data_IF_475445695980
#
_entry.id   IF_475445695980
#
_cell.length_a   1.000
_cell.length_b   1.000
_cell.length_c   1.000
_cell.angle_alpha   90.00
_cell.angle_beta   90.00
_cell.angle_gamma   90.00
#
_symmetry.space_group_name_H-M   'P 1'
#
loop_
_entity.id
_entity.type
_entity.pdbx_description
1 polymer ?
#
# COMPACT_ATOMS: atom_id res chain seq x y z
N UNK A 1 -73.39 32.90 22.36
CA UNK A 1 -71.86 32.52 21.89
C UNK A 1 -71.36 33.44 21.04
N UNK A 2 -70.09 33.55 20.71
CA UNK A 2 -69.13 34.62 20.06
C UNK A 2 -68.39 33.34 19.17
N UNK A 3 -68.37 33.17 18.03
CA UNK A 3 -67.59 32.58 16.72
C UNK A 3 -66.13 31.90 17.15
N UNK A 4 -66.37 30.78 17.03
CA UNK A 4 -65.25 29.82 16.93
C UNK A 4 -64.12 30.59 15.31
N UNK A 5 -63.28 31.19 15.34
CA UNK A 5 -62.75 31.30 13.99
C UNK A 5 -61.52 30.18 13.88
N UNK A 6 -62.07 29.73 12.59
CA UNK A 6 -61.27 28.52 12.24
C UNK A 6 -59.75 29.21 11.56
N UNK A 7 -58.78 29.84 12.14
CA UNK A 7 -57.60 30.63 12.09
C UNK A 7 -56.47 30.10 12.41
N UNK A 8 -56.79 28.82 12.62
CA UNK A 8 -55.28 27.87 13.75
C UNK A 8 -54.74 26.56 12.26
N UNK A 9 -54.82 27.04 10.76
CA UNK A 9 -54.13 26.30 10.08
C UNK A 9 -53.00 25.95 10.24
N UNK A 10 -51.56 25.02 10.41
CA UNK A 10 -50.31 25.45 10.76
C UNK A 10 -50.03 26.26 9.66
N UNK A 11 -48.79 27.47 9.35
CA UNK A 11 -48.07 28.04 8.15
C UNK A 11 -48.01 26.69 7.64
N UNK A 12 -47.73 27.17 6.30
CA UNK A 12 -46.68 26.91 4.98
C UNK A 12 -44.86 26.76 5.26
N UNK A 13 -44.50 25.33 5.56
CA UNK A 13 -42.77 26.13 5.41
C UNK A 13 -42.22 26.53 4.15
N UNK A 14 -42.15 27.84 4.32
CA UNK A 14 -41.05 28.88 3.31
C UNK A 14 -39.55 28.05 2.74
N UNK A 15 -38.87 28.37 3.98
CA UNK A 15 -37.36 27.85 4.21
C UNK A 15 -37.46 26.91 5.67
N UNK A 16 -36.19 26.47 6.02
CA UNK A 16 -35.45 25.79 6.52
C UNK A 16 -34.09 26.35 6.91
N UNK A 17 -33.16 26.26 7.95
CA UNK A 17 -31.83 27.38 8.00
C UNK A 17 -31.16 26.30 9.37
N UNK A 18 -29.77 26.49 9.30
CA UNK A 18 -29.08 25.75 10.58
C UNK A 18 -28.96 26.71 11.70
N UNK A 19 -29.36 25.93 12.87
CA UNK A 19 -28.74 27.22 13.94
C UNK A 19 -27.75 27.37 14.45
N UNK A 20 -26.51 26.80 13.86
CA UNK A 20 -25.25 26.97 13.88
C UNK A 20 -24.53 26.67 12.78
N UNK A 21 -22.91 26.87 12.84
CA UNK A 21 -22.42 26.84 11.73
C UNK A 21 -21.69 25.86 11.82
N UNK A 22 -21.81 25.23 12.73
CA UNK A 22 -21.18 23.81 12.74
C UNK A 22 -21.71 22.92 13.74
N UNK A 23 -21.81 21.36 13.66
CA UNK A 23 -21.81 20.56 14.92
C UNK A 23 -21.28 19.76 15.31
N UNK A 24 -20.69 19.24 16.46
CA UNK A 24 -19.42 18.00 16.05
C UNK A 24 -19.90 16.68 17.16
N UNK A 25 -19.69 15.70 16.32
CA UNK A 25 -19.45 14.24 16.26
C UNK A 25 -19.12 14.08 18.02
N UNK A 26 -20.16 13.40 18.75
CA UNK A 26 -19.25 12.41 19.82
C UNK A 26 -18.41 11.48 19.59
N UNK A 27 -17.24 11.00 20.86
CA UNK A 27 -17.32 9.39 20.69
C UNK A 27 -18.14 8.65 20.42
N UNK A 28 -19.12 8.48 20.37
CA UNK A 28 -19.43 7.20 19.81
C UNK A 28 -20.61 7.18 18.37
N UNK A 29 -20.30 8.41 17.93
CA UNK A 29 -20.42 9.25 16.56
C UNK A 29 -22.12 9.27 16.90
N UNK A 30 -22.62 10.03 17.72
CA UNK A 30 -24.08 10.79 17.42
C UNK A 30 -24.03 12.33 17.55
N UNK A 31 -25.19 12.97 16.91
CA UNK A 31 -24.95 14.55 16.79
C UNK A 31 -26.11 14.88 16.56
N UNK A 32 -26.16 16.10 17.50
CA UNK A 32 -27.51 16.78 18.05
C UNK A 32 -27.50 17.95 16.37
N UNK A 33 -28.58 17.98 15.63
CA UNK A 33 -28.74 18.73 14.41
C UNK A 33 -29.70 19.61 14.45
N UNK A 34 -29.55 21.17 14.97
CA UNK A 34 -30.55 22.16 15.48
C UNK A 34 -31.16 23.13 14.25
N UNK A 35 -32.31 23.15 13.57
CA UNK A 35 -32.17 23.89 12.42
C UNK A 35 -33.71 24.86 12.93
N UNK A 36 -34.02 25.51 12.05
CA UNK A 36 -34.82 26.55 11.84
C UNK A 36 -36.29 26.97 11.23
N UNK A 37 -37.48 26.35 11.44
CA UNK A 37 -37.78 26.25 10.34
C UNK A 37 -38.88 27.84 9.81
N UNK A 38 -39.14 28.88 8.55
CA UNK A 38 -40.00 30.06 8.35
C UNK A 38 -40.71 29.68 7.69
N UNK A 39 -42.26 30.25 8.36
CA UNK A 39 -42.34 30.71 9.72
C UNK A 39 -42.38 30.22 10.75
N UNK A 40 -42.13 30.39 11.85
CA UNK A 40 -41.89 29.44 13.41
C UNK A 40 -42.81 28.87 13.76
N UNK A 41 -44.29 28.95 12.95
CA UNK A 41 -45.71 28.34 13.42
C UNK A 41 -45.73 26.99 12.69
N UNK A 42 -44.89 27.10 11.23
CA UNK A 42 -44.93 26.38 10.67
C UNK A 42 -44.74 24.57 11.13
N UNK A 43 -45.38 23.84 10.73
CA UNK A 43 -45.45 22.42 11.29
C UNK A 43 -44.27 21.55 10.76
N UNK A 44 -43.34 20.99 11.05
CA UNK A 44 -42.63 19.92 10.72
C UNK A 44 -43.51 18.19 10.67
N UNK A 45 -43.61 17.54 9.47
CA UNK A 45 -44.22 16.32 9.80
C UNK A 45 -43.16 15.18 9.58
N UNK A 46 -41.68 16.02 8.65
CA UNK A 46 -40.95 14.89 8.09
C UNK A 46 -39.74 15.58 8.45
N UNK A 47 -38.76 14.47 8.59
CA UNK A 47 -37.52 14.84 8.27
C UNK A 47 -36.58 13.91 8.10
N UNK A 48 -35.81 14.27 7.36
CA UNK A 48 -34.61 12.92 6.50
C UNK A 48 -33.56 13.66 6.27
N UNK A 49 -32.86 12.30 6.46
CA UNK A 49 -31.31 12.79 5.77
C UNK A 49 -31.25 12.57 4.59
N UNK A 50 -30.96 13.15 3.59
CA UNK A 50 -30.49 12.98 2.18
C UNK A 50 -29.69 13.22 1.81
N UNK A 51 -28.75 13.15 0.34
CA UNK A 51 -27.66 13.00 -0.26
C UNK A 51 -26.77 11.48 -0.58
N UNK A 52 -25.73 11.82 -0.80
CA UNK A 52 -25.05 10.59 -1.81
C UNK A 52 -24.75 10.26 0.00
N UNK A 53 -24.35 10.54 0.63
CA UNK A 53 -23.19 10.20 2.24
C UNK A 53 -24.00 9.47 2.87
N UNK A 54 -24.25 8.46 2.40
CA UNK A 54 -25.27 7.37 3.56
C UNK A 54 -24.76 7.10 5.20
N UNK A 55 -23.60 8.10 5.32
CA UNK A 55 -22.86 7.13 6.56
C UNK A 55 -23.51 8.14 7.75
N UNK A 56 -25.11 8.78 7.73
CA UNK A 56 -25.71 9.40 8.73
C UNK A 56 -27.31 8.66 8.44
N UNK A 57 -27.58 8.02 9.82
CA UNK A 57 -28.85 7.76 10.06
C UNK A 57 -29.75 8.49 11.07
N UNK A 58 -30.62 9.16 10.96
CA UNK A 58 -31.57 9.67 11.69
C UNK A 58 -32.08 8.51 12.99
N UNK A 59 -32.21 8.85 14.01
CA UNK A 59 -32.88 8.35 15.23
C UNK A 59 -34.34 8.92 15.92
N UNK A 60 -34.44 10.65 15.19
CA UNK A 60 -35.57 11.01 15.80
C UNK A 60 -35.70 12.39 15.39
N UNK A 61 -36.53 13.13 15.20
CA UNK A 61 -36.77 14.49 15.53
C UNK A 61 -37.51 15.08 16.30
N UNK A 62 -36.83 16.22 17.21
CA UNK A 62 -37.95 16.84 17.89
C UNK A 62 -38.53 18.52 17.80
N UNK A 63 -39.21 18.85 18.40
CA UNK A 63 -39.67 20.87 18.38
C UNK A 63 -39.21 21.04 20.18
N UNK A 64 -38.21 21.97 19.59
CA UNK A 64 -37.77 22.90 20.59
C UNK A 64 -38.45 24.46 21.27
N UNK A 65 -39.67 24.43 20.18
CA UNK A 65 -40.32 25.19 20.27
C UNK A 65 -39.77 27.03 19.39
N UNK A 66 -40.69 27.81 19.11
CA UNK A 66 -40.46 28.91 18.70
C UNK A 66 -39.90 28.44 16.84
N UNK A 67 -39.82 27.78 16.35
CA UNK A 67 -39.52 27.52 14.88
C UNK A 67 -37.98 26.09 14.88
N UNK A 68 -37.69 26.31 16.53
CA UNK A 68 -36.48 25.38 16.09
C UNK A 68 -37.06 23.52 16.60
N UNK A 69 -36.33 23.07 16.09
CA UNK A 69 -36.04 21.79 15.58
C UNK A 69 -35.05 21.10 15.43
N UNK A 70 -34.72 19.65 16.65
CA UNK A 70 -33.60 19.05 16.64
C UNK A 70 -34.04 17.78 16.31
N UNK A 71 -32.90 17.32 15.39
CA UNK A 71 -32.58 15.87 14.53
C UNK A 71 -31.79 15.31 15.71
N UNK A 72 -31.47 14.47 15.97
CA UNK A 72 -30.52 13.22 16.39
C UNK A 72 -29.72 12.28 15.56
N UNK A 73 -29.09 12.37 15.20
CA UNK A 73 -28.36 10.99 14.02
C UNK A 73 -26.97 10.69 14.27
N UNK A 74 -27.16 9.90 14.27
CA UNK A 74 -26.52 8.43 14.20
C UNK A 74 -25.08 8.27 13.09
N UNK A 75 -23.71 8.07 13.09
CA UNK A 75 -23.05 7.83 12.07
C UNK A 75 -23.60 6.14 11.79
N UNK A 76 -23.66 5.51 10.67
CA UNK A 76 -23.54 4.17 10.62
C UNK A 76 -22.51 3.59 9.73
N UNK A 77 -21.84 4.38 9.25
CA UNK A 77 -20.62 4.08 8.36
C UNK A 77 -19.46 5.11 8.84
N UNK A 78 -18.10 4.62 9.43
CA UNK A 78 -16.97 5.59 9.81
C UNK A 78 -16.36 5.33 8.77
N UNK A 79 -16.34 4.93 7.58
CA UNK A 79 -15.23 4.67 6.66
C UNK A 79 -15.55 5.85 5.67
N UNK A 80 -17.00 6.62 5.56
CA UNK A 80 -17.27 7.76 4.50
C UNK A 80 -17.18 8.76 5.70
N UNK A 81 -16.78 8.78 6.61
CA UNK A 81 -16.92 10.27 7.72
C UNK A 81 -15.61 10.82 7.71
N UNK A 82 -15.39 12.05 7.11
CA UNK A 82 -14.46 12.82 7.21
C UNK A 82 -14.12 13.88 8.11
N UNK A 83 -13.10 14.44 8.52
CA UNK A 83 -12.92 15.80 9.75
C UNK A 83 -14.40 16.48 9.50
N UNK A 84 -14.59 17.15 8.15
CA UNK A 84 -15.82 17.97 8.00
C UNK A 84 -16.84 17.37 7.07
N UNK A 85 -18.09 17.55 7.13
CA UNK A 85 -19.09 16.61 6.65
C UNK A 85 -19.91 17.33 6.21
N UNK A 86 -20.57 17.49 5.19
CA UNK A 86 -22.16 18.15 4.93
C UNK A 86 -23.13 16.77 4.87
N UNK A 87 -24.08 17.36 5.97
CA UNK A 87 -25.27 16.66 6.17
C UNK A 87 -26.70 17.57 5.85
N UNK A 88 -27.16 16.96 4.45
CA UNK A 88 -28.59 17.83 4.06
C UNK A 88 -29.50 17.17 4.61
N UNK A 89 -30.54 17.89 5.39
CA UNK A 89 -32.24 17.39 5.22
C UNK A 89 -32.98 18.23 4.72
N UNK A 90 -33.96 16.93 4.17
CA UNK A 90 -34.87 17.31 4.15
C UNK A 90 -36.00 17.72 5.06
N UNK A 91 -37.26 18.75 4.82
CA UNK A 91 -37.88 19.05 5.86
C UNK A 91 -39.28 18.92 5.20
N UNK A 92 -40.39 18.33 5.82
CA UNK A 92 -41.03 18.26 5.04
C UNK A 92 -42.75 18.12 6.10
N UNK A 93 -43.17 19.55 5.48
CA UNK A 93 -45.13 19.45 5.83
C UNK A 93 -45.84 18.35 4.97
N UNK A 94 -47.01 18.22 5.89
CA UNK A 94 -48.16 16.76 4.97
C UNK A 94 -48.77 17.91 3.85
N UNK A 95 -48.48 17.40 2.59
CA UNK A 95 -49.18 18.20 1.61
C UNK A 95 -48.36 19.79 1.25
N UNK A 96 -47.26 20.09 1.50
CA UNK A 96 -46.12 21.07 1.46
C UNK A 96 -44.95 21.22 0.37
N UNK A 97 -44.31 21.32 0.18
CA UNK A 97 -43.21 21.31 -0.72
C UNK A 97 -41.95 21.04 0.88
N UNK A 98 -40.77 20.39 0.30
CA UNK A 98 -39.68 19.90 0.42
C UNK A 98 -38.77 21.30 1.08
N UNK A 99 -38.31 21.95 1.82
CA UNK A 99 -37.33 22.49 2.01
C UNK A 99 -36.17 21.76 2.65
N UNK A 100 -34.92 21.85 2.01
CA UNK A 100 -33.46 21.29 2.33
C UNK A 100 -33.14 22.76 2.69
N UNK A 101 -31.89 21.44 3.86
CA UNK A 101 -30.89 22.57 4.83
C UNK A 101 -30.08 21.95 5.12
N UNK A 102 -28.37 22.42 4.80
CA UNK A 102 -27.21 22.09 4.46
C UNK A 102 -26.23 22.64 6.01
N UNK A 103 -26.09 21.47 6.90
CA UNK A 103 -25.07 21.22 7.77
C UNK A 103 -24.23 20.80 7.76
N UNK A 104 -23.05 21.33 8.62
CA UNK A 104 -21.55 21.02 8.76
C UNK A 104 -21.75 20.10 10.16
N UNK A 105 -20.98 18.98 9.85
CA UNK A 105 -21.03 18.16 10.64
C UNK A 105 -19.25 18.07 11.05
N UNK A 106 -18.82 18.28 12.11
CA UNK A 106 -17.24 18.51 12.40
C UNK A 106 -16.67 16.77 13.17
N UNK A 107 -15.92 15.68 12.92
CA UNK A 107 -15.87 15.14 13.81
C UNK A 107 -14.12 14.86 14.40
N UNK A 108 -14.23 15.40 15.81
CA UNK A 108 -12.92 15.96 16.52
C UNK A 108 -12.20 14.55 16.39
N UNK A 109 -13.06 13.37 16.63
CA UNK A 109 -12.36 12.08 16.67
C UNK A 109 -11.95 12.04 15.25
N UNK A 110 -11.70 12.07 14.60
CA UNK A 110 -11.25 12.02 13.28
C UNK A 110 -9.56 11.48 13.06
N UNK A 111 -9.13 10.43 12.39
CA UNK A 111 -7.80 9.76 12.65
C UNK A 111 -7.33 10.31 11.09
N UNK A 112 -7.99 10.39 10.15
CA UNK A 112 -7.38 11.45 8.73
C UNK A 112 -6.44 12.53 8.68
N UNK A 113 -5.23 12.08 7.79
CA UNK A 113 -4.10 12.85 8.16
C UNK A 113 -3.13 12.86 9.16
N UNK A 114 -3.52 11.86 10.07
CA UNK A 114 -2.54 11.94 11.34
C UNK A 114 -1.20 10.76 11.18
N UNK A 115 -1.75 10.32 9.76
CA UNK A 115 -0.52 8.62 10.20
C UNK A 115 0.08 9.25 8.48
N UNK A 116 1.25 8.27 8.28
CA UNK A 116 1.99 8.10 6.53
C UNK A 116 2.52 6.81 6.59
N UNK A 117 2.90 6.06 5.97
CA UNK A 117 3.27 4.76 5.57
C UNK A 117 4.99 5.25 5.35
N UNK A 118 6.02 4.34 5.82
CA UNK A 118 6.92 3.64 5.58
C UNK A 118 7.46 2.60 5.34
N UNK A 119 7.80 2.57 3.92
CA UNK A 119 7.70 1.09 3.60
C UNK A 119 9.27 0.99 1.98
N UNK A 120 9.93 -0.10 1.59
CA UNK A 120 10.56 -0.09 0.60
C UNK A 120 10.14 0.32 -0.69
N UNK A 121 10.58 0.94 -1.39
CA UNK A 121 10.24 1.19 -3.19
C UNK A 121 9.66 -0.27 -3.76
N UNK A 122 10.47 -1.16 -3.37
CA UNK A 122 9.73 -2.33 -3.75
C UNK A 122 10.34 -3.37 -2.73
N UNK A 123 9.70 -4.86 -3.34
CA UNK A 123 9.94 -6.38 -2.69
C UNK A 123 10.32 -7.20 -3.76
N UNK A 124 10.34 -8.63 -3.17
CA UNK A 124 10.48 -9.60 -3.63
C UNK A 124 9.07 -10.60 -3.50
N UNK A 125 8.02 -10.76 -4.02
CA UNK A 125 6.75 -11.52 -3.70
C UNK A 125 7.10 -12.97 -3.12
N UNK A 126 8.57 -13.47 -3.51
CA UNK A 126 9.01 -14.91 -2.96
C UNK A 126 10.31 -14.30 -3.14
N UNK A 127 11.55 -15.05 -1.90
CA UNK A 127 12.72 -15.12 -1.94
C UNK A 127 13.58 -16.49 -3.39
N UNK A 128 14.63 -15.72 -3.90
CA UNK A 128 15.48 -16.60 -4.70
C UNK A 128 16.32 -17.80 -3.96
N UNK A 129 16.06 -18.18 -2.22
CA UNK A 129 16.40 -18.43 -1.28
C UNK A 129 15.36 -19.47 -1.58
N UNK A 130 15.62 -20.89 -2.02
CA UNK A 130 14.58 -21.68 -1.85
C UNK A 130 13.88 -22.46 -0.51
N UNK A 131 15.26 -22.66 0.34
CA UNK A 131 14.95 -22.81 1.90
C UNK A 131 14.09 -21.62 2.35
N UNK A 132 14.59 -20.49 2.42
CA UNK A 132 13.39 -19.49 2.42
C UNK A 132 12.61 -18.56 2.04
N UNK A 133 11.86 -19.22 1.24
CA UNK A 133 11.42 -18.88 0.31
C UNK A 133 9.99 -17.94 0.57
N UNK A 134 9.71 -17.89 1.51
CA UNK A 134 8.62 -16.66 2.30
C UNK A 134 9.05 -15.95 3.30
N UNK A 135 10.19 -15.61 3.84
CA UNK A 135 10.91 -14.84 4.04
C UNK A 135 11.37 -13.08 3.51
N UNK A 136 10.95 -13.17 2.14
CA UNK A 136 10.85 -11.67 2.34
C UNK A 136 9.27 -11.20 1.98
N UNK A 137 9.18 -10.32 1.69
CA UNK A 137 7.68 -9.57 2.19
C UNK A 137 8.11 -8.10 1.99
N UNK A 138 6.68 -7.27 1.88
CA UNK A 138 6.36 -5.95 1.83
C UNK A 138 6.67 -5.23 3.74
N UNK A 139 7.74 -5.09 4.53
CA UNK A 139 7.54 -4.12 5.54
C UNK A 139 6.92 -3.11 5.53
N UNK A 140 5.84 -3.12 6.30
CA UNK A 140 5.17 -1.18 5.93
C UNK A 140 4.73 -0.84 7.57
N UNK A 141 5.37 0.06 7.92
CA UNK A 141 5.46 0.50 9.15
C UNK A 141 4.70 1.75 8.95
N UNK A 142 3.61 2.16 10.06
CA UNK A 142 2.65 3.19 10.01
C UNK A 142 3.46 4.47 11.16
N UNK A 143 3.63 5.58 10.64
CA UNK A 143 4.18 6.84 10.90
C UNK A 143 3.54 7.92 11.28
N UNK A 144 3.29 8.54 12.81
CA UNK A 144 3.02 9.70 13.42
C UNK A 144 3.61 10.89 13.17
N UNK A 145 3.21 12.18 13.26
CA UNK A 145 4.11 13.47 13.67
C UNK A 145 4.17 13.34 15.16
N UNK A 146 2.95 12.70 15.79
CA UNK A 146 3.33 12.55 17.29
C UNK A 146 3.19 11.09 17.26
N UNK A 147 4.52 10.72 18.03
CA UNK A 147 3.84 8.99 18.40
C UNK A 147 2.91 8.64 19.52
N UNK A 148 2.53 9.23 20.36
CA UNK A 148 1.13 9.28 20.94
C UNK A 148 0.03 8.97 20.09
N UNK A 149 -0.38 9.52 18.98
CA UNK A 149 -1.23 9.32 18.05
C UNK A 149 -1.23 7.58 17.30
N UNK A 150 -0.47 6.98 17.44
CA UNK A 150 -0.17 5.59 16.97
C UNK A 150 -0.67 4.56 18.17
N UNK A 151 -1.34 5.32 19.17
CA UNK A 151 -2.06 4.51 20.65
C UNK A 151 -3.50 4.31 19.91
N UNK A 152 -4.05 5.85 19.31
CA UNK A 152 -5.05 5.23 18.62
C UNK A 152 -5.66 4.25 17.97
N UNK A 153 -4.83 3.58 17.18
CA UNK A 153 -5.31 2.87 15.98
C UNK A 153 -4.66 1.24 16.36
N UNK A 154 -6.03 0.48 16.15
CA UNK A 154 -5.77 -0.68 16.73
C UNK A 154 -5.14 -1.40 16.24
N UNK A 155 -3.75 -2.02 16.44
CA UNK A 155 -2.59 -2.57 14.87
C UNK A 155 -3.60 -3.71 14.59
N UNK A 156 -4.07 -4.54 15.66
CA UNK A 156 -4.47 -5.75 15.45
C UNK A 156 -5.75 -5.78 14.22
N UNK A 157 -6.18 -4.39 13.50
CA UNK A 157 -7.34 -4.64 12.47
C UNK A 157 -6.79 -3.22 11.40
N UNK A 158 -5.66 -3.58 11.38
CA UNK A 158 -4.95 -2.87 10.27
C UNK A 158 -5.60 -3.74 8.51
N UNK A 159 -6.21 -3.07 7.63
CA UNK A 159 -6.68 -4.03 6.55
C UNK A 159 -5.82 -3.08 5.44
N UNK A 160 -5.39 -4.05 4.61
CA UNK A 160 -5.10 -4.23 3.03
C UNK A 160 -6.02 -4.25 1.98
N UNK A 161 -6.28 -3.13 1.17
CA UNK A 161 -7.42 -3.06 0.29
C UNK A 161 -6.95 -3.08 -0.94
N UNK A 162 -7.66 -3.39 -1.73
CA UNK A 162 -6.98 -3.06 -3.09
C UNK A 162 -7.46 -1.51 -3.49
N UNK A 163 -5.96 -1.00 -4.87
CA UNK A 163 -6.65 0.63 -4.64
C UNK A 163 -7.27 0.96 -5.85
N UNK A 164 -6.86 1.98 -6.33
CA UNK A 164 -8.12 2.51 -7.21
C UNK A 164 -7.52 1.98 -8.64
N UNK A 165 -6.54 1.42 -8.67
CA UNK A 165 -6.05 0.59 -10.47
C UNK A 165 -6.06 -1.14 -9.92
N UNK A 166 -7.16 -1.56 -10.60
CA UNK A 166 -7.54 -2.79 -11.17
C UNK A 166 -5.85 -3.74 -11.57
N UNK A 167 -5.64 -4.29 -10.88
CA UNK A 167 -4.69 -5.68 -11.18
C UNK A 167 -4.91 -6.80 -10.96
N UNK A 168 -4.32 -8.15 -11.81
CA UNK A 168 -4.37 -9.29 -11.57
C UNK A 168 -4.11 -9.84 -10.22
N UNK A 169 -3.17 -9.11 -9.57
CA UNK A 169 -2.50 -9.35 -8.29
C UNK A 169 -3.31 -8.19 -7.56
N UNK A 170 -4.03 -8.59 -6.26
CA UNK A 170 -4.66 -7.59 -5.40
C UNK A 170 -3.85 -8.03 -4.00
N UNK A 171 -4.89 -7.90 -2.96
CA UNK A 171 -4.61 -7.41 -1.79
C UNK A 171 -4.81 -9.13 -1.60
N UNK A 172 -5.80 -9.90 -1.84
CA UNK A 172 -6.44 -10.86 -1.37
C UNK A 172 -4.99 -12.21 -2.08
N UNK A 173 -3.90 -11.89 -2.78
CA UNK A 173 -2.51 -12.54 -3.03
C UNK A 173 -1.71 -12.51 -1.47
N UNK A 174 -1.99 -11.72 -0.84
CA UNK A 174 -0.76 -11.55 0.07
C UNK A 174 -1.49 -11.87 1.65
N UNK A 175 -0.72 -12.49 2.49
CA UNK A 175 -1.17 -12.94 4.16
C UNK A 175 -0.86 -10.87 4.23
N UNK A 176 -1.36 -10.67 5.53
CA UNK A 176 -0.86 -9.53 6.36
C UNK A 176 -0.72 -9.97 7.90
N UNK A 177 0.77 -9.91 7.96
CA UNK A 177 1.10 -10.38 9.12
C UNK A 177 1.72 -8.98 10.07
N UNK A 178 1.12 -8.78 11.23
CA UNK A 178 1.28 -7.89 12.16
C UNK A 178 2.49 -8.09 12.63
N UNK A 179 3.79 -6.63 13.25
CA UNK A 179 4.67 -6.77 13.21
C UNK A 179 4.70 -6.65 14.90
N UNK A 180 5.82 -7.39 15.53
CA UNK A 180 5.51 -7.65 16.74
C UNK A 180 6.50 -6.21 17.66
N UNK A 181 6.86 -5.66 17.06
CA UNK A 181 7.85 -4.53 17.68
C UNK A 181 7.66 -2.83 17.33
N UNK A 182 7.09 -2.65 16.20
CA UNK A 182 6.42 -1.57 15.42
C UNK A 182 4.83 -1.21 15.44
N UNK A 183 4.41 -0.60 14.90
CA UNK A 183 2.99 -0.36 14.48
C UNK A 183 3.02 -0.71 12.82
N UNK A 184 2.69 -1.71 12.15
CA UNK A 184 2.70 -1.78 11.30
C UNK A 184 2.39 -3.29 10.71
N UNK A 185 2.30 -4.15 9.40
CA UNK A 185 2.45 -5.34 9.18
C UNK A 185 3.50 -5.33 8.09
N UNK A 186 3.87 -6.78 8.14
CA UNK A 186 4.33 -7.32 6.53
C UNK A 186 3.68 -7.72 5.37
N UNK A 187 3.73 -7.80 4.40
CA UNK A 187 2.65 -8.28 3.22
C UNK A 187 3.60 -9.49 2.70
N UNK A 188 3.29 -10.27 3.48
CA UNK A 188 4.40 -11.71 2.35
C UNK A 188 3.41 -12.39 1.46
N UNK A 189 3.56 -12.80 0.47
CA UNK A 189 2.86 -13.92 -0.61
C UNK A 189 1.96 -14.75 0.24
N UNK A 190 0.37 -14.96 -0.37
CA UNK A 190 -0.09 -16.27 0.52
C UNK A 190 0.59 -17.42 -0.30
N UNK A 191 1.34 -18.77 0.16
CA UNK A 191 1.92 -19.48 -0.80
C UNK A 191 0.95 -20.11 -1.70
N UNK A 192 -0.60 -20.31 -1.34
CA UNK A 192 -2.13 -21.14 -2.08
C UNK A 192 -1.96 -19.93 -3.75
N UNK A 193 -1.42 -18.92 -3.64
CA UNK A 193 -1.61 -17.45 -4.67
C UNK A 193 -0.30 -17.52 -5.09
N UNK A 194 0.83 -18.00 -4.88
CA UNK A 194 2.01 -17.99 -5.57
C UNK A 194 2.09 -18.20 -6.97
N UNK A 195 1.74 -19.04 -7.43
CA UNK A 195 1.31 -19.41 -9.00
C UNK A 195 0.64 -18.22 -9.91
N UNK A 196 -0.08 -18.12 -9.39
CA UNK A 196 -0.64 -16.98 -10.13
C UNK A 196 -0.30 -15.28 -10.15
N UNK A 197 0.25 -15.36 -8.34
CA UNK A 197 1.22 -13.79 -8.61
C UNK A 197 2.67 -13.83 -9.71
N UNK A 198 3.35 -15.10 -9.76
CA UNK A 198 4.20 -15.19 -10.81
C UNK A 198 3.85 -15.67 -12.03
N UNK A 199 3.01 -15.86 -12.34
CA UNK A 199 2.31 -15.57 -13.88
C UNK A 199 2.26 -14.02 -14.09
N UNK A 200 1.13 -13.81 -13.33
CA UNK A 200 0.98 -12.26 -13.48
C UNK A 200 1.95 -11.55 -13.72
N UNK A 201 3.17 -11.81 -12.80
CA UNK A 201 4.61 -10.61 -12.52
C UNK A 201 5.51 -11.54 -12.96
N UNK A 202 5.95 -11.65 -14.25
CA UNK A 202 6.84 -12.81 -14.13
C UNK A 202 8.32 -11.66 -14.09
N UNK A 203 8.64 -10.22 -14.05
CA UNK A 203 9.52 -9.27 -13.60
C UNK A 203 9.29 -8.08 -12.46
N UNK A 204 7.86 -7.85 -13.00
CA UNK A 204 7.73 -6.56 -11.42
C UNK A 204 6.64 -5.90 -12.58
N UNK A 205 6.17 -5.47 -11.63
CA UNK A 205 4.41 -4.55 -11.91
C UNK A 205 4.55 -3.72 -10.51
N UNK A 206 4.12 -2.71 -10.98
CA UNK A 206 3.77 -1.80 -9.81
C UNK A 206 1.86 -1.97 -8.97
N UNK A 207 1.96 -2.46 -7.79
CA UNK A 207 1.15 -2.56 -7.40
C UNK A 207 0.22 -1.42 -6.67
N UNK A 208 -1.24 -1.15 -6.56
CA UNK A 208 -1.82 -0.30 -5.41
C UNK A 208 -2.63 -0.48 -4.64
N UNK A 209 -2.39 -0.12 -3.55
CA UNK A 209 -3.41 -0.73 -2.16
C UNK A 209 -3.78 0.71 -1.39
N UNK A 210 -4.69 0.57 -0.97
CA UNK A 210 -5.03 1.61 0.56
C UNK A 210 -4.53 0.15 1.67
N UNK A 211 -4.50 1.17 2.52
CA UNK A 211 -4.28 0.47 4.05
C UNK A 211 -4.83 1.19 4.75
N UNK A 212 -6.53 0.48 5.28
CA UNK A 212 -7.18 1.03 5.99
C UNK A 212 -6.65 0.74 7.89
N UNK A 213 -6.61 2.04 8.40
CA UNK A 213 -6.53 1.93 9.77
C UNK A 213 -7.97 2.60 10.42
N UNK A 214 -7.59 1.64 11.25
CA UNK A 214 -9.38 1.64 12.52
C UNK A 214 -9.27 2.27 13.51
N UNK A 215 -9.57 2.92 14.33
CA UNK A 215 -9.44 3.81 15.51
C UNK A 215 -9.97 2.93 16.03
N UNK A 216 -9.66 3.08 17.75
CA UNK A 216 -10.86 2.50 18.97
C UNK A 216 -11.96 3.13 18.66
N UNK A 217 -12.51 4.52 18.37
CA UNK A 217 -13.45 5.22 18.34
C UNK A 217 -13.89 4.82 16.83
N UNK A 218 -13.61 3.58 15.96
CA UNK A 218 -14.29 3.12 14.77
C UNK A 218 -13.92 4.07 13.82
N UNK A 219 -13.72 5.15 13.72
CA UNK A 219 -13.01 5.99 12.82
C UNK A 219 -12.07 5.51 11.67
N UNK A 220 -12.42 5.54 10.99
CA UNK A 220 -11.31 5.03 9.69
C UNK A 220 -10.02 5.64 8.71
N UNK A 221 -9.38 5.65 8.60
CA UNK A 221 -8.26 6.37 7.72
C UNK A 221 -7.77 5.39 6.61
N UNK A 222 -7.32 5.87 5.20
CA UNK A 222 -7.46 5.02 4.56
C UNK A 222 -6.24 5.50 3.66
N UNK A 223 -4.85 5.06 3.78
CA UNK A 223 -3.53 5.93 3.45
C UNK A 223 -2.59 4.69 2.09
N UNK A 224 -2.78 5.70 0.87
CA UNK A 224 -2.47 4.84 -0.30
C UNK A 224 -1.07 4.46 0.20
N UNK A 225 -0.85 3.05 -0.86
CA UNK A 225 0.37 2.66 -0.85
C UNK A 225 0.45 2.01 -1.76
N UNK A 226 1.68 2.35 -2.90
CA UNK A 226 2.36 2.20 -4.14
C UNK A 226 3.07 1.37 -3.90
N UNK A 227 3.64 0.36 -4.57
CA UNK A 227 4.86 -0.85 -4.42
C UNK A 227 4.98 -1.19 -5.32
N UNK A 228 6.52 -1.54 -5.86
CA UNK A 228 7.11 -2.88 -6.21
C UNK A 228 7.06 -3.92 -6.40
N UNK A 229 6.58 -4.87 -6.89
CA UNK A 229 6.74 -6.13 -6.64
C UNK A 229 7.15 -6.91 -7.84
N UNK A 230 8.75 -7.78 -7.58
CA UNK A 230 9.84 -8.09 -8.53
C UNK A 230 10.06 -9.15 -8.24
N UNK A 231 9.83 -10.15 -9.31
CA UNK A 231 10.85 -11.82 -9.72
C UNK A 231 11.63 -11.45 -9.13
N UNK A 232 12.53 -12.52 -7.94
CA UNK A 232 13.29 -13.04 -7.35
C UNK A 232 15.09 -13.30 -8.31
N UNK A 233 14.44 -12.57 -9.42
CA UNK A 233 15.42 -13.35 -10.80
C UNK A 233 15.91 -12.63 -11.98
N UNK A 234 16.73 -12.02 -12.38
CA UNK A 234 17.52 -11.35 -13.50
C UNK A 234 18.53 -12.31 -14.45
N UNK A 235 18.48 -12.26 -15.80
CA UNK A 235 19.47 -13.16 -16.40
C UNK A 235 20.43 -12.00 -17.46
N UNK A 236 21.75 -11.91 -17.46
CA UNK A 236 22.55 -10.83 -17.62
C UNK A 236 22.96 -12.10 -19.27
N UNK A 237 22.90 -11.54 -20.06
CA UNK A 237 23.67 -11.83 -21.45
C UNK A 237 24.55 -10.88 -22.37
N UNK A 238 25.58 -10.95 -22.22
CA UNK A 238 26.39 -10.04 -23.28
C UNK A 238 27.09 -11.08 -24.52
N UNK A 239 27.67 -10.30 -25.52
CA UNK A 239 28.65 -11.43 -26.38
C UNK A 239 30.23 -11.79 -25.60
N UNK A 240 30.70 -10.76 -24.60
CA UNK A 240 31.76 -10.52 -23.66
C UNK A 240 31.71 -12.23 -23.42
N UNK A 241 30.71 -12.63 -22.84
CA UNK A 241 30.42 -13.76 -22.06
C UNK A 241 30.29 -15.03 -22.59
N UNK A 242 30.58 -14.90 -24.10
CA UNK A 242 31.10 -16.34 -25.09
C UNK A 242 31.92 -16.54 -25.26
N UNK A 243 32.54 -17.70 -24.63
CA UNK A 243 34.27 -18.06 -24.72
C UNK A 243 34.61 -19.38 -25.47
N UNK A 244 35.61 -19.36 -26.15
CA UNK A 244 36.08 -20.92 -26.61
C UNK A 244 36.68 -21.74 -25.57
N UNK A 245 36.46 -23.23 -25.81
CA UNK A 245 37.40 -24.34 -24.60
C UNK A 245 38.63 -24.09 -24.89
N UNK A 246 39.29 -23.52 -26.26
CA UNK A 246 40.79 -23.09 -26.06
C UNK A 246 40.96 -21.97 -25.18
N UNK A 247 40.58 -20.89 -25.09
CA UNK A 247 40.48 -19.99 -23.89
C UNK A 247 40.76 -20.51 -22.99
N UNK A 248 39.32 -21.10 -22.01
CA UNK A 248 39.31 -21.56 -21.08
C UNK A 248 40.63 -22.34 -20.64
N UNK A 249 40.98 -22.86 -21.83
CA UNK A 249 42.30 -24.09 -21.30
C UNK A 249 43.55 -23.69 -21.23
N UNK A 250 43.50 -21.58 -21.34
CA UNK A 250 44.71 -21.52 -21.72
C UNK A 250 45.34 -20.81 -20.51
N UNK A 251 46.45 -21.44 -19.63
CA UNK A 251 46.62 -20.29 -18.79
C UNK A 251 47.19 -18.89 -18.74
N UNK A 252 47.39 -18.35 -19.85
CA UNK A 252 47.87 -16.83 -20.20
C UNK A 252 46.91 -16.46 -20.36
N UNK A 253 45.27 -16.85 -20.81
CA UNK A 253 43.94 -16.23 -21.29
C UNK A 253 43.72 -15.14 -20.26
N UNK A 254 43.20 -13.88 -20.25
CA UNK A 254 42.62 -13.01 -19.21
C UNK A 254 41.78 -12.06 -19.75
N UNK A 255 40.39 -12.05 -19.41
CA UNK A 255 40.01 -11.18 -20.12
C UNK A 255 39.17 -10.21 -19.16
N UNK A 256 38.83 -9.02 -18.89
CA UNK A 256 38.34 -7.92 -18.21
C UNK A 256 37.57 -7.46 -19.03
N UNK A 257 36.21 -7.22 -18.78
CA UNK A 257 35.19 -6.32 -19.43
C UNK A 257 34.17 -5.83 -17.88
N UNK A 258 33.37 -4.74 -18.24
CA UNK A 258 32.43 -4.24 -17.57
C UNK A 258 31.20 -4.36 -18.16
N UNK A 259 29.50 -5.29 -17.49
CA UNK A 259 28.89 -5.00 -17.60
C UNK A 259 27.44 -3.91 -16.77
N UNK A 260 26.88 -3.41 -17.72
CA UNK A 260 25.46 -2.31 -16.91
C UNK A 260 24.76 -3.61 -16.36
N UNK A 261 24.84 -3.58 -15.22
CA UNK A 261 23.68 -4.27 -14.53
C UNK A 261 22.45 -3.63 -14.04
N UNK A 262 22.92 -2.25 -14.31
CA UNK A 262 21.39 -0.87 -13.19
C UNK A 262 20.25 -1.74 -13.72
N UNK A 263 19.62 -2.02 -14.39
CA UNK A 263 18.33 -2.05 -15.09
C UNK A 263 17.92 -3.36 -14.63
N UNK A 264 18.79 -4.62 -14.41
CA UNK A 264 18.62 -5.87 -14.02
C UNK A 264 18.66 -6.20 -12.38
N UNK A 265 19.13 -5.22 -11.77
CA UNK A 265 19.33 -4.95 -10.45
C UNK A 265 17.96 -4.54 -10.15
N UNK A 266 17.43 -3.61 -11.22
CA UNK A 266 16.16 -2.71 -10.67
C UNK A 266 14.92 -3.58 -10.92
N UNK A 267 14.58 -4.56 -12.29
CA UNK A 267 14.18 -5.36 -12.43
C UNK A 267 13.62 -6.39 -11.15
N UNK A 268 14.73 -7.04 -10.68
CA UNK A 268 14.65 -8.07 -9.94
C UNK A 268 14.36 -7.34 -8.09
N UNK A 269 14.01 -6.33 -8.40
CA UNK A 269 14.01 -5.38 -6.59
C UNK A 269 14.97 -5.33 -5.68
N UNK A 270 16.11 -4.88 -6.46
CA UNK A 270 17.06 -4.02 -5.95
C UNK A 270 17.32 -2.75 -6.19
N UNK A 271 16.19 -1.87 -5.64
CA UNK A 271 15.57 -0.29 -6.12
C UNK A 271 16.13 0.60 -5.54
N UNK A 272 16.72 0.32 -4.30
CA UNK A 272 17.75 1.44 -3.54
C UNK A 272 19.10 1.54 -3.92
N UNK A 273 19.22 3.44 -3.78
CA UNK A 273 20.94 3.15 -4.57
C UNK A 273 22.32 2.68 -4.12
N UNK A 274 22.07 2.48 -2.92
CA UNK A 274 23.40 1.61 -2.00
C UNK A 274 22.59 1.11 -1.38
N UNK A 275 23.64 0.28 -0.16
CA UNK A 275 23.62 -0.79 0.92
C UNK A 275 23.04 -1.77 0.33
N UNK A 276 22.90 -2.41 -0.95
CA UNK A 276 23.13 -4.24 -1.29
C UNK A 276 24.09 -4.70 -0.97
N UNK A 277 23.69 -6.25 -0.25
CA UNK A 277 24.67 -7.38 -0.36
C UNK A 277 24.66 -8.07 -1.07
N UNK A 278 26.01 -8.47 -1.77
CA UNK A 278 26.01 -9.71 -2.72
C UNK A 278 27.04 -10.69 -2.18
N UNK A 279 26.37 -12.50 -2.79
CA UNK A 279 27.15 -13.31 -2.13
C UNK A 279 27.63 -14.37 -3.94
N UNK A 280 28.46 -14.50 -4.06
CA UNK A 280 28.54 -15.50 -4.78
C UNK A 280 28.50 -16.47 -4.72
N UNK A 281 27.37 -17.55 -5.20
CA UNK A 281 26.73 -18.73 -5.28
C UNK A 281 27.23 -19.87 -6.28
N UNK A 282 28.70 -19.36 -7.02
CA UNK A 282 29.49 -19.93 -7.40
C UNK A 282 29.09 -20.24 -9.62
N UNK A 283 29.18 -21.28 -10.32
CA UNK A 283 29.12 -21.45 -11.33
C UNK A 283 27.78 -22.88 -11.32
N UNK A 284 26.89 -22.25 -11.68
CA UNK A 284 25.79 -23.80 -12.22
C UNK A 284 26.06 -24.63 -13.79
N UNK A 285 25.22 -25.20 -14.02
CA UNK A 285 25.14 -25.51 -15.03
C UNK A 285 23.71 -25.39 -15.87
N UNK A 286 23.22 -25.48 -17.15
CA UNK A 286 21.96 -25.45 -17.60
C UNK A 286 20.83 -25.90 -16.63
N UNK A 287 20.99 -27.09 -16.14
CA UNK A 287 19.94 -27.55 -15.26
C UNK A 287 20.07 -26.58 -13.64
N UNK A 288 21.19 -25.77 -13.40
CA UNK A 288 20.88 -25.64 -11.99
C UNK A 288 21.63 -26.14 -10.86
N UNK A 289 22.47 -27.31 -11.34
CA UNK A 289 23.54 -28.07 -11.15
C UNK A 289 25.04 -27.30 -10.52
N UNK A 290 25.14 -27.17 -9.59
CA UNK A 290 26.84 -26.68 -9.06
C UNK A 290 27.84 -27.31 -10.03
N UNK A 291 28.58 -26.44 -10.55
CA UNK A 291 30.02 -26.89 -11.35
C UNK A 291 30.85 -26.27 -10.48
N UNK A 292 32.04 -27.28 -10.57
CA UNK A 292 33.60 -26.38 -10.42
C UNK A 292 33.95 -25.16 -10.74
N UNK A 293 33.68 -24.09 -9.96
CA UNK A 293 33.62 -22.31 -10.96
C UNK A 293 35.26 -21.98 -11.03
N UNK A 294 36.07 -22.90 -10.40
CA UNK A 294 37.47 -22.45 -10.33
C UNK A 294 37.93 -21.06 -10.06
N UNK A 295 39.01 -20.70 -10.81
CA UNK A 295 39.77 -19.37 -10.80
C UNK A 295 38.65 -18.56 -11.94
N UNK A 296 37.84 -19.01 -12.96
CA UNK A 296 37.85 -18.86 -14.32
C UNK A 296 37.27 -17.37 -14.17
N UNK A 297 36.23 -17.27 -13.43
CA UNK A 297 35.47 -16.01 -13.34
C UNK A 297 35.20 -15.16 -11.89
N UNK A 298 35.49 -14.42 -11.89
CA UNK A 298 35.26 -13.34 -10.92
C UNK A 298 34.16 -12.34 -11.29
N UNK A 299 33.57 -11.83 -10.50
CA UNK A 299 32.55 -10.72 -10.27
C UNK A 299 32.81 -9.71 -9.30
N UNK A 300 32.61 -8.00 -9.75
CA UNK A 300 32.68 -7.56 -8.87
C UNK A 300 31.76 -6.48 -8.76
N UNK A 301 30.50 -6.51 -8.25
CA UNK A 301 29.17 -5.01 -8.40
C UNK A 301 29.45 -3.90 -7.72
N UNK A 302 29.82 -2.95 -8.57
CA UNK A 302 30.62 -1.36 -8.09
C UNK A 302 29.30 -0.47 -8.80
N UNK A 303 28.85 0.69 -7.55
CA UNK A 303 28.10 1.25 -7.44
C UNK A 303 28.76 3.12 -8.12
N UNK A 304 28.17 3.13 -9.62
CA UNK A 304 29.58 4.83 -10.42
C UNK A 304 28.74 5.63 -9.67
N UNK A 305 27.54 6.13 -9.35
CA UNK A 305 27.23 7.27 -8.88
C UNK A 305 25.90 7.38 -7.94
N UNK A 306 25.43 8.91 -7.95
CA UNK A 306 24.33 8.96 -6.65
C UNK A 306 23.05 8.88 -7.24
N UNK A 307 22.95 7.94 -8.63
CA UNK A 307 21.78 7.24 -9.30
C UNK A 307 21.76 5.86 -8.91
N UNK A 308 22.85 5.45 -8.44
CA UNK A 308 22.79 3.98 -8.23
C UNK A 308 23.02 2.99 -9.28
N UNK A 309 23.41 4.12 -11.06
CA UNK A 309 23.46 3.14 -11.41
C UNK A 309 24.99 2.03 -11.26
N UNK A 310 24.93 0.63 -11.61
CA UNK A 310 25.90 -0.35 -10.71
C UNK A 310 26.27 -1.00 -11.98
N UNK A 311 27.83 -1.30 -11.87
CA UNK A 311 28.39 -1.82 -13.23
C UNK A 311 28.74 -3.19 -12.54
N UNK A 312 28.83 -4.29 -13.45
CA UNK A 312 29.46 -5.43 -12.88
C UNK A 312 30.79 -5.74 -13.40
N UNK A 313 31.83 -5.74 -13.43
CA UNK A 313 33.43 -6.04 -13.88
C UNK A 313 33.84 -7.63 -13.59
N UNK A 314 33.27 -8.13 -14.58
CA UNK A 314 33.78 -9.42 -14.64
C UNK A 314 35.50 -9.83 -15.41
N UNK A 315 36.31 -10.47 -14.43
CA UNK A 315 37.42 -11.15 -14.85
C UNK A 315 37.09 -12.37 -15.56
N UNK A 316 37.60 -12.58 -16.51
CA UNK A 316 38.15 -14.25 -16.80
C UNK A 316 39.05 -14.86 -16.95
N UNK A 317 39.72 -15.74 -16.43
CA UNK A 317 40.97 -16.55 -16.52
C UNK A 317 40.87 -17.73 -17.22
N UNK A 318 42.16 -18.32 -17.83
CA UNK A 318 42.06 -19.54 -18.20
C UNK A 318 42.94 -20.42 -17.04
N UNK A 319 42.53 -22.01 -17.14
CA UNK A 319 43.12 -22.97 -16.54
C UNK A 319 43.37 -24.10 -16.83
N UNK A 320 43.92 -24.70 -17.30
CA UNK A 320 44.29 -26.16 -18.30
C UNK A 320 44.07 -27.16 -17.00
N UNK A 321 43.59 -26.72 -15.98
CA UNK A 321 42.89 -27.95 -14.64
C UNK A 321 41.97 -28.05 -14.71
N UNK A 322 41.23 -27.21 -15.78
CA UNK A 322 39.63 -27.29 -15.56
C UNK A 322 39.06 -27.58 -17.28
N UNK A 323 38.25 -28.37 -17.44
CA UNK A 323 37.88 -28.81 -18.43
C UNK A 323 36.73 -28.69 -18.68
N UNK A 324 35.76 -27.41 -19.07
CA UNK A 324 34.34 -26.80 -19.26
C UNK A 324 34.08 -28.04 -20.40
N UNK A 325 32.57 -28.62 -20.77
CA UNK A 325 32.12 -29.22 -21.70
C UNK A 325 31.66 -27.66 -22.54
N UNK A 326 31.30 -27.87 -23.54
CA UNK A 326 30.55 -26.95 -24.59
C UNK A 326 28.86 -27.01 -24.35
N UNK A 327 28.34 -25.87 -23.52
CA UNK A 327 27.29 -25.35 -22.98
C UNK A 327 26.99 -24.10 -22.82
N UNK A 328 26.10 -24.52 -21.95
CA UNK A 328 25.44 -23.02 -21.09
C UNK A 328 25.41 -23.12 -19.71
N UNK A 329 26.01 -22.20 -19.30
CA UNK A 329 26.62 -22.29 -17.83
C UNK A 329 26.28 -20.84 -17.50
N UNK A 330 25.71 -20.78 -16.09
CA UNK A 330 25.28 -19.61 -15.10
C UNK A 330 26.02 -18.76 -13.72
N UNK A 331 27.09 -18.17 -14.22
CA UNK A 331 27.32 -17.35 -12.44
C UNK A 331 26.10 -16.56 -11.97
N UNK A 332 26.16 -17.34 -10.51
CA UNK A 332 24.88 -16.40 -10.24
C UNK A 332 25.36 -15.94 -8.88
N UNK A 333 25.11 -14.39 -8.78
CA UNK A 333 25.11 -13.41 -7.47
C UNK A 333 23.87 -13.58 -7.03
N UNK A 334 23.60 -13.78 -5.68
CA UNK A 334 22.51 -13.50 -5.21
C UNK A 334 22.83 -12.09 -4.45
N UNK A 335 21.53 -11.24 -4.50
CA UNK A 335 21.79 -9.83 -3.70
C UNK A 335 20.34 -9.77 -3.30
N UNK A 336 20.88 -9.46 -1.96
CA UNK A 336 19.94 -8.65 -0.99
C UNK A 336 19.87 -7.45 -0.87
N UNK A 337 18.92 -6.64 -0.87
CA UNK A 337 18.61 -5.26 -0.33
C UNK A 337 17.81 -4.79 1.21
N UNK A 338 18.75 -5.30 2.47
CA UNK A 338 18.01 -4.79 3.36
C UNK A 338 17.43 -3.56 3.45
N UNK A 339 16.06 -3.12 4.39
CA UNK A 339 15.88 -1.82 4.24
C UNK A 339 15.56 -1.63 5.82
N UNK A 340 16.69 -0.22 6.42
CA UNK A 340 16.32 -0.21 7.81
C UNK A 340 15.52 0.79 7.64
N UNK A 341 14.21 0.84 9.45
CA UNK A 341 13.47 1.73 9.16
C UNK A 341 13.31 1.87 10.80
N UNK A 342 13.48 2.66 11.57
CA UNK A 342 13.43 3.00 12.86
C UNK A 342 14.63 2.07 14.14
N UNK A 343 16.05 1.98 12.81
CA UNK A 343 16.96 0.94 13.76
C UNK A 343 16.75 -0.43 13.62
N UNK A 344 15.74 -0.97 12.95
CA UNK A 344 15.12 -2.10 12.45
C UNK A 344 15.30 -2.52 11.21
N UNK A 345 16.11 -4.05 10.53
CA UNK A 345 16.92 -4.26 9.53
C UNK A 345 15.70 -5.33 9.41
N UNK A 346 14.83 -4.93 7.83
CA UNK A 346 14.00 -6.12 6.78
C UNK A 346 14.29 -6.63 6.22
N UNK A 347 14.05 -7.45 5.23
CA UNK A 347 14.70 -8.09 4.19
C UNK A 347 13.68 -8.36 2.69
N UNK A 348 13.10 -6.89 2.57
CA UNK A 348 12.03 -7.02 1.26
C UNK A 348 12.50 -7.73 0.12
N UNK A 349 13.72 -8.17 0.20
CA UNK A 349 14.62 -8.50 -1.19
C UNK A 349 15.55 -9.16 -1.25
N UNK A 350 15.62 -10.70 -1.79
CA UNK A 350 16.40 -11.61 -1.84
C UNK A 350 16.33 -12.29 -3.37
N UNK A 351 16.95 -11.87 -4.26
CA UNK A 351 17.35 -12.03 -5.79
C UNK A 351 18.62 -13.03 -6.49
N UNK A 352 18.38 -13.50 -7.60
CA UNK A 352 19.47 -13.92 -8.15
C UNK A 352 19.88 -13.09 -9.59
N UNK A 353 20.99 -12.16 -9.14
CA UNK A 353 21.44 -11.80 -10.70
C UNK A 353 22.06 -13.34 -11.53
N UNK A 354 21.80 -13.48 -12.34
CA UNK A 354 22.77 -14.68 -13.71
C UNK A 354 23.64 -14.06 -14.74
N UNK A 355 24.47 -14.40 -14.86
CA UNK A 355 25.45 -14.01 -16.16
C UNK A 355 25.83 -15.23 -16.93
N UNK A 356 24.42 -15.75 -17.94
CA UNK A 356 24.69 -16.72 -19.21
C UNK A 356 25.96 -16.39 -19.60
N UNK A 357 26.91 -17.68 -19.43
CA UNK A 357 27.87 -18.17 -19.95
C UNK A 357 28.02 -19.10 -21.14
N UNK A 358 28.29 -18.69 -22.48
CA UNK A 358 28.48 -19.69 -23.53
C UNK A 358 29.75 -19.84 -23.68
N UNK A 359 29.74 -21.30 -23.84
CA UNK A 359 31.00 -22.12 -23.75
C UNK A 359 31.09 -22.88 -25.68
N UNK A 360 32.03 -22.72 -25.93
CA UNK A 360 31.82 -22.95 -27.57
C UNK A 360 32.86 -24.35 -27.73
#
# INVERSE_FOLDING_TARGET
MPSCSDDDAPAVIEAAQPCASAYELNEVGDVALEFEVIPENAQVDEVKIIGENRAFEAKGFTSKGGGKWLLNARVTDFTQIKQENTVILSVRQTGGAASEVELVVTDPYTIENKFTLANPKGFNYYSADKENLYETGLPVVIAAEKQEDLALIDSKNIKVVDGAVSHKVGAVHFNIIPMTEETGFTLNVNPEKLEEVQEAIPTYSTLDFNVQLTSKNSRVASLPLTVTACAPQATVEDDALTLSRSDLGNPDFEKGFDIDVTHKLRQMGILEKSGFKVKSLGLLDENGKSVDDGPFIETQLEIMDAEGNTKCSVSLTGDARYNYAPGTYYYVLRCRQPWECYGKTYNPSCANLKFKIVIK
#
